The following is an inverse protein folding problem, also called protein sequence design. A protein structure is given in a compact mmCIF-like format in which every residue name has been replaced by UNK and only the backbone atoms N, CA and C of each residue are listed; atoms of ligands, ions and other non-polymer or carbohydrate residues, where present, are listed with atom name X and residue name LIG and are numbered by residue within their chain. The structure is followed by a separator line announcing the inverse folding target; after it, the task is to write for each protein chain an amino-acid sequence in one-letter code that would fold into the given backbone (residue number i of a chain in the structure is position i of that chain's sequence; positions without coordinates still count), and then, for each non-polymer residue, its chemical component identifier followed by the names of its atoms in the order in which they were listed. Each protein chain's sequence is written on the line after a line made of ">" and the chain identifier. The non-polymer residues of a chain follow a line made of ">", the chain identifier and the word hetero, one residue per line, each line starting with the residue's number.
data_IF_498664933968
#
_entry.id   IF_498664933968
#
_cell.length_a   1.000
_cell.length_b   1.000
_cell.length_c   1.000
_cell.angle_alpha   90.00
_cell.angle_beta   90.00
_cell.angle_gamma   90.00
#
_symmetry.space_group_name_H-M   'P 1'
#
loop_
_entity.id
_entity.type
_entity.pdbx_description
1 polymer ?
#
# COMPACT_ATOMS: atom_id res chain seq x y z
N UNK A 1 6.52 -12.91 13.70
CA UNK A 1 5.94 -13.17 12.96
C UNK A 1 4.69 -12.53 12.63
N UNK A 2 5.04 -10.97 11.43
CA UNK A 2 3.85 -10.62 11.44
C UNK A 2 3.20 -10.63 10.77
N UNK A 3 1.74 -10.58 10.72
CA UNK A 3 0.52 -11.30 10.00
C UNK A 3 0.59 -10.15 8.54
N UNK A 4 0.79 -9.20 9.02
CA UNK A 4 0.32 -7.51 7.88
C UNK A 4 1.44 -7.00 7.79
N UNK A 5 2.01 -7.15 6.72
CA UNK A 5 3.66 -6.01 6.36
C UNK A 5 2.83 -4.72 5.33
N UNK A 6 2.95 -4.00 6.47
CA UNK A 6 2.19 -2.11 5.79
C UNK A 6 3.53 -1.79 4.96
N UNK A 7 3.19 -0.87 3.96
CA UNK A 7 4.29 -0.84 3.09
C UNK A 7 3.94 0.64 2.59
N UNK A 8 4.88 1.42 3.11
CA UNK A 8 4.36 3.11 2.78
C UNK A 8 5.26 3.46 1.91
N UNK A 9 4.76 4.30 0.63
CA UNK A 9 5.83 4.63 -0.16
C UNK A 9 5.37 6.25 -0.46
N UNK A 10 6.31 7.50 0.32
CA UNK A 10 6.02 8.57 0.43
C UNK A 10 6.57 9.22 0.33
N UNK A 11 6.48 10.72 -0.33
CA UNK A 11 7.96 12.06 -0.62
C UNK A 11 8.01 13.07 1.13
N UNK A 12 6.69 13.32 0.95
CA UNK A 12 5.99 14.45 1.67
C UNK A 12 5.46 13.79 3.28
N UNK A 13 6.27 12.63 3.65
CA UNK A 13 4.89 11.61 4.62
C UNK A 13 3.53 11.47 5.28
N UNK A 14 3.11 11.99 3.94
CA UNK A 14 1.55 11.53 4.46
C UNK A 14 1.42 10.46 3.83
N UNK A 15 1.46 9.57 3.09
CA UNK A 15 1.72 8.05 3.35
C UNK A 15 2.01 7.49 4.49
N UNK A 16 3.05 7.79 5.03
CA UNK A 16 3.33 6.66 6.16
C UNK A 16 2.90 7.27 7.62
N UNK A 17 2.40 8.66 7.66
CA UNK A 17 1.36 8.98 9.07
C UNK A 17 0.03 7.95 8.45
N UNK A 18 -0.50 7.55 7.24
CA UNK A 18 -1.94 7.05 6.91
C UNK A 18 -1.38 5.58 7.28
N UNK A 19 -0.05 4.95 6.59
CA UNK A 19 0.24 4.09 7.49
C UNK A 19 0.41 3.18 8.53
N UNK A 20 1.08 4.10 9.63
CA UNK A 20 0.83 4.17 10.81
C UNK A 20 -0.58 3.91 11.67
N UNK A 21 -1.30 5.39 10.88
CA UNK A 21 -2.43 4.72 11.79
C UNK A 21 -3.33 3.76 11.81
N UNK A 22 -2.96 3.13 10.49
CA UNK A 22 -3.45 2.04 10.00
C UNK A 22 -3.28 0.56 10.47
N UNK A 23 -1.87 0.66 11.00
CA UNK A 23 -0.84 0.24 11.44
C UNK A 23 -1.09 -0.39 13.11
N UNK A 24 -1.84 0.71 13.57
CA UNK A 24 -2.46 1.19 15.54
C UNK A 24 -3.78 0.37 15.16
N UNK A 25 -4.23 0.97 14.00
CA UNK A 25 -6.26 0.23 14.33
C UNK A 25 -5.99 -1.70 14.17
N UNK A 26 -4.90 -2.20 13.25
CA UNK A 26 -4.92 -3.77 12.91
C UNK A 26 -4.02 -4.08 14.39
N UNK A 27 -3.29 -3.38 14.90
CA UNK A 27 -2.80 -4.23 16.31
C UNK A 27 -3.88 -3.92 17.37
N UNK A 28 -4.56 -2.76 17.39
CA UNK A 28 -5.94 -2.67 18.43
C UNK A 28 -6.81 -3.85 17.85
N UNK A 29 -6.68 -4.70 16.74
CA UNK A 29 -7.84 -5.63 16.33
C UNK A 29 -7.07 -6.91 16.81
N UNK A 30 -5.72 -6.69 17.16
CA UNK A 30 -4.94 -8.27 17.54
C UNK A 30 -4.15 -8.56 16.23
N UNK A 31 -4.22 -8.19 15.78
CA UNK A 31 -2.97 -8.66 14.35
C UNK A 31 -1.48 -8.27 14.75
N UNK A 32 -0.69 -8.77 14.04
CA UNK A 32 0.90 -8.36 14.30
C UNK A 32 1.11 -7.60 12.85
N UNK A 33 1.19 -6.31 13.42
CA UNK A 33 1.65 -5.68 12.03
C UNK A 33 3.04 -4.72 11.75
N UNK A 34 3.55 -4.86 10.97
CA UNK A 34 4.61 -4.15 10.81
C UNK A 34 4.63 -3.06 9.28
N UNK A 35 5.19 -1.61 9.61
CA UNK A 35 5.22 -0.86 8.59
C UNK A 35 6.87 -0.53 8.31
N UNK A 36 7.31 -0.56 6.78
CA UNK A 36 8.00 -0.41 6.30
C UNK A 36 7.86 0.51 5.37
N UNK A 37 9.04 1.86 5.16
CA UNK A 37 8.72 3.08 4.85
C UNK A 37 10.28 2.91 3.07
N UNK A 38 9.47 2.27 2.13
CA UNK A 38 10.01 1.87 1.19
C UNK A 38 11.42 0.88 1.06
N UNK A 39 10.67 -0.52 1.55
CA UNK A 39 11.16 -1.49 1.78
C UNK A 39 12.17 -2.03 0.29
N UNK A 40 13.49 -2.88 0.87
CA UNK A 40 13.86 -3.50 -0.70
C UNK A 40 13.11 -4.81 -0.59
N UNK A 41 12.98 -5.57 -1.44
CA UNK A 41 12.35 -6.62 -2.13
C UNK A 41 12.47 -8.11 -1.44
N UNK A 42 13.91 -8.36 -0.99
CA UNK A 42 14.58 -8.74 0.47
C UNK A 42 14.04 -8.70 1.61
N UNK A 43 13.68 -7.40 2.14
CA UNK A 43 13.21 -7.34 3.21
C UNK A 43 11.84 -7.75 3.28
N UNK A 44 10.82 -8.30 2.38
CA UNK A 44 9.96 -8.21 2.49
C UNK A 44 9.82 -9.75 1.80
N UNK A 45 8.61 -10.56 2.76
CA UNK A 45 8.35 -12.08 2.69
C UNK A 45 7.23 -11.87 1.73
N UNK A 46 7.50 -13.18 0.93
CA UNK A 46 6.78 -13.39 -0.11
C UNK A 46 5.45 -14.43 0.42
N UNK A 47 5.34 -14.24 1.23
CA UNK A 47 3.76 -15.09 1.70
C UNK A 47 3.72 -13.88 2.78
N UNK A 48 2.25 -14.14 3.33
CA UNK A 48 1.51 -13.55 4.08
C UNK A 48 0.32 -12.66 3.19
N UNK A 49 0.49 -11.13 4.39
CA UNK A 49 -0.65 -10.26 3.63
C UNK A 49 0.19 -8.82 4.10
N UNK A 50 -0.12 -8.23 2.21
CA UNK A 50 0.83 -6.99 2.68
C UNK A 50 -0.15 -5.66 2.41
N UNK A 51 0.72 -4.28 3.36
CA UNK A 51 -1.03 -3.73 2.81
C UNK A 51 0.23 -2.06 2.50
N UNK A 52 0.19 -2.02 0.92
CA UNK A 52 0.19 -1.14 0.25
C UNK A 52 0.13 0.49 0.44
N UNK A 53 0.43 1.21 0.86
CA UNK A 53 0.39 3.04 1.37
C UNK A 53 0.79 3.59 0.00
N UNK A 54 0.71 4.32 -0.73
CA UNK A 54 1.56 4.91 -1.61
C UNK A 54 0.78 6.18 -1.95
N UNK A 55 1.52 7.41 -1.92
CA UNK A 55 1.69 8.49 -2.52
C UNK A 55 1.79 8.87 -4.30
N UNK A 56 0.98 9.35 -5.19
CA UNK A 56 0.93 9.53 -6.20
C UNK A 56 1.87 10.88 -6.85
N UNK A 57 2.90 10.34 -7.21
CA UNK A 57 3.58 12.36 -7.24
C UNK A 57 3.25 12.73 -8.79
N UNK A 58 3.11 13.74 -9.42
CA UNK A 58 2.97 14.64 -10.71
C UNK A 58 1.95 13.57 -11.56
N UNK A 59 2.41 13.11 -12.46
CA UNK A 59 2.05 12.55 -13.56
C UNK A 59 1.76 11.22 -13.20
N UNK A 60 1.05 10.43 -11.96
CA UNK A 60 1.08 9.00 -11.91
C UNK A 60 2.09 8.41 -11.41
N UNK A 61 3.43 8.43 -10.99
CA UNK A 61 4.54 7.73 -10.81
C UNK A 61 4.43 7.55 -9.41
N UNK A 62 5.51 6.71 -8.88
CA UNK A 62 5.69 5.85 -7.82
C UNK A 62 6.68 7.40 -7.08
N UNK A 63 6.73 7.24 -5.93
CA UNK A 63 7.67 7.84 -5.17
C UNK A 63 8.99 7.34 -5.54
N UNK A 64 10.24 7.99 -5.28
CA UNK A 64 11.23 7.52 -5.63
C UNK A 64 11.79 6.74 -4.04
N UNK A 65 11.34 6.57 -3.16
CA UNK A 65 11.30 5.45 -2.27
C UNK A 65 10.77 4.36 -2.49
N UNK A 66 9.40 3.61 -3.53
CA UNK A 66 9.23 3.01 -3.84
C UNK A 66 9.41 2.80 -4.94
N UNK A 67 10.17 3.39 -5.94
CA UNK A 67 10.65 3.26 -7.22
C UNK A 67 11.56 1.52 -7.03
N UNK A 68 12.52 1.89 -6.78
CA UNK A 68 13.64 0.57 -6.47
C UNK A 68 13.02 -1.15 -6.09
N UNK A 69 11.84 -0.65 -4.99
CA UNK A 69 10.75 -2.13 -4.90
C UNK A 69 10.31 -2.59 -5.87
N UNK A 70 9.46 -1.43 -6.73
CA UNK A 70 8.95 -2.30 -7.93
C UNK A 70 10.13 -2.48 -9.17
N UNK A 71 10.84 -1.93 -9.14
CA UNK A 71 11.66 -2.35 -10.03
C UNK A 71 12.62 -4.11 -9.73
N UNK A 72 12.56 -3.94 -8.78
CA UNK A 72 12.94 -5.24 -8.08
C UNK A 72 11.70 -6.20 -8.15
N UNK A 73 10.57 -6.14 -8.29
CA UNK A 73 9.49 -7.24 -8.36
C UNK A 73 9.28 -7.11 -9.60
N UNK A 74 9.71 -6.52 -10.41
CA UNK A 74 9.90 -6.28 -12.28
C UNK A 74 10.98 -7.86 -12.54
N UNK A 75 12.55 -7.45 -12.19
CA UNK A 75 13.60 -8.18 -12.19
C UNK A 75 13.45 -9.43 -11.62
N UNK A 76 13.22 -9.43 -10.56
CA UNK A 76 13.21 -11.04 -9.39
C UNK A 76 12.31 -12.01 -10.18
N UNK A 77 11.11 -11.38 -10.29
CA UNK A 77 9.29 -12.13 -10.44
C UNK A 77 8.95 -13.16 -8.82
N UNK A 78 9.82 -12.97 -8.06
CA UNK A 78 9.22 -14.16 -7.33
C UNK A 78 7.52 -14.21 -7.08
N UNK A 79 7.65 -15.58 -6.63
CA UNK A 79 6.57 -16.77 -6.80
C UNK A 79 5.56 -15.79 -5.36
N UNK A 80 4.49 -14.94 -5.56
CA UNK A 80 3.72 -14.05 -4.96
C UNK A 80 2.25 -14.98 -4.72
N UNK A 81 1.58 -16.07 -5.30
CA UNK A 81 0.51 -16.81 -5.44
C UNK A 81 -0.20 -17.22 -4.11
N UNK A 82 0.61 -17.17 -2.71
CA UNK A 82 0.05 -17.30 -1.87
C UNK A 82 0.05 -16.02 -0.23
N UNK A 83 0.48 -14.52 -1.80
CA UNK A 83 0.60 -13.27 -1.11
C UNK A 83 -0.56 -12.82 -1.20
N UNK A 84 -1.13 -12.46 -0.12
CA UNK A 84 -2.59 -11.65 -0.23
C UNK A 84 -1.64 -9.90 -0.06
N UNK A 85 -3.38 -8.69 -0.86
CA UNK A 85 -2.38 -7.84 -0.43
C UNK A 85 -3.45 -6.62 -0.42
N UNK A 86 -3.56 -5.47 0.28
CA UNK A 86 -4.68 -4.15 0.12
C UNK A 86 -3.51 -2.94 -0.82
N UNK A 87 -4.46 -2.48 -1.02
CA UNK A 87 -4.14 -1.50 -2.18
C UNK A 87 -4.49 -0.06 -1.58
N UNK A 88 -3.86 1.30 -1.32
CA UNK A 88 -4.01 1.94 -0.80
C UNK A 88 -2.97 3.35 -1.47
N UNK A 89 -3.73 4.17 -2.38
CA UNK A 89 -3.51 5.26 -3.22
C UNK A 89 -3.83 6.72 -2.77
N UNK A 90 -3.12 7.04 -2.23
CA UNK A 90 -3.58 8.68 -1.97
C UNK A 90 -2.72 9.29 -2.89
N UNK A 91 -3.96 10.61 -3.49
CA UNK A 91 -3.57 11.25 -4.73
C UNK A 91 -4.08 12.38 -4.19
N UNK A 92 -3.85 13.74 -5.85
CA UNK A 92 -4.86 14.64 -6.05
C UNK A 92 -5.61 15.01 -7.17
N UNK A 93 -6.74 14.81 -7.19
CA UNK A 93 -7.75 14.46 -8.09
C UNK A 93 -7.43 16.00 -9.36
N UNK A 94 -6.86 17.06 -9.10
CA UNK A 94 -5.88 17.76 -10.12
C UNK A 94 -5.30 17.10 -11.00
N UNK A 95 -4.87 16.31 -10.56
CA UNK A 95 -3.80 15.47 -12.02
C UNK A 95 -4.08 14.57 -12.29
N UNK A 96 -4.05 14.76 -13.37
CA UNK A 96 -4.93 13.70 -14.59
C UNK A 96 -4.79 12.22 -14.43
N UNK A 97 -4.04 11.99 -13.71
CA UNK A 97 -3.17 10.24 -13.46
C UNK A 97 -3.62 9.90 -11.49
N UNK A 98 -5.02 10.18 -11.71
CA UNK A 98 -5.45 10.04 -9.99
C UNK A 98 -4.96 8.61 -9.76
N UNK A 99 -4.25 8.60 -8.53
CA UNK A 99 -3.80 7.24 -7.98
C UNK A 99 -3.08 6.02 -9.20
N UNK A 100 -2.22 6.72 -9.92
CA UNK A 100 -1.43 5.91 -10.78
C UNK A 100 -0.47 5.32 -10.15
N UNK A 101 0.20 5.74 -9.10
CA UNK A 101 1.22 4.78 -8.75
C UNK A 101 1.07 3.24 -8.12
N UNK A 102 -0.07 3.84 -7.50
CA UNK A 102 -0.71 2.26 -6.71
C UNK A 102 -1.39 1.12 -7.92
N UNK A 103 -1.80 1.55 -9.05
CA UNK A 103 -2.35 1.04 -10.05
C UNK A 103 -1.05 0.04 -10.55
N UNK A 104 0.05 0.81 -11.01
CA UNK A 104 1.14 0.14 -11.00
C UNK A 104 1.61 -1.11 -10.41
N UNK A 105 1.90 -0.99 -9.00
CA UNK A 105 2.17 -1.75 -8.22
C UNK A 105 1.12 -2.88 -8.12
N UNK A 106 -0.21 -2.80 -8.40
CA UNK A 106 -1.43 -3.74 -8.07
C UNK A 106 -1.33 -4.80 -9.41
N UNK A 107 -1.08 -4.08 -10.93
CA UNK A 107 -0.59 -4.98 -12.29
C UNK A 107 0.60 -5.78 -11.49
N UNK A 108 1.55 -5.10 -11.55
CA UNK A 108 2.76 -6.44 -10.80
C UNK A 108 2.38 -7.10 -10.12
N UNK A 109 2.08 -6.63 -8.80
CA UNK A 109 1.63 -8.35 -7.71
C UNK A 109 0.65 -9.25 -8.44
N UNK A 110 -0.44 -8.72 -9.10
CA UNK A 110 -1.12 -9.90 -9.96
C UNK A 110 -0.69 -10.58 -10.73
N UNK A 111 0.39 -9.50 -11.93
CA UNK A 111 0.97 -10.20 -12.26
C UNK A 111 2.01 -11.90 -11.88
N UNK A 112 2.70 -11.27 -10.61
CA UNK A 112 3.29 -12.32 -9.94
C UNK A 112 2.11 -13.14 -9.09
N UNK A 113 1.08 -13.18 -9.28
CA UNK A 113 0.01 -14.30 -9.00
C UNK A 113 -0.51 -13.65 -7.44
N UNK A 114 0.24 -12.55 -6.83
CA UNK A 114 -0.59 -12.03 -5.14
C UNK A 114 -1.73 -11.95 -5.73
N UNK A 115 -2.87 -12.13 -4.55
CA UNK A 115 -4.11 -11.58 -4.62
C UNK A 115 -4.57 -10.42 -4.08
N UNK A 116 -5.21 -9.62 -4.28
CA UNK A 116 -6.12 -7.86 -3.84
C UNK A 116 -7.20 -8.48 -2.75
N UNK A 117 -6.99 -8.17 -1.03
CA UNK A 117 -8.36 -8.29 -0.85
C UNK A 117 -8.52 -7.18 -0.78
N UNK A 118 -10.05 -7.13 -1.02
CA UNK A 118 -11.33 -6.06 -0.86
C UNK A 118 -10.43 -5.37 -1.98
N UNK A 119 -11.58 -3.67 -1.77
CA UNK A 119 -11.18 -2.63 -2.88
C UNK A 119 -9.71 -2.38 -2.46
N UNK A 120 -9.62 -1.17 -3.70
CA UNK A 120 -8.60 -0.42 -3.45
C UNK A 120 -8.93 0.66 -2.57
N UNK A 121 -8.12 1.29 -1.62
CA UNK A 121 -8.48 3.00 -1.04
C UNK A 121 -7.68 3.89 -2.17
N UNK A 122 -8.62 4.97 -2.57
CA UNK A 122 -8.02 5.94 -3.20
C UNK A 122 -8.62 7.40 -2.60
N UNK A 123 -7.70 7.90 -1.88
CA UNK A 123 -7.57 8.93 -0.78
C UNK A 123 -7.29 10.06 -1.42
N UNK A 124 -8.14 11.35 -1.33
CA UNK A 124 -7.77 12.58 -2.33
C UNK A 124 -7.86 13.27 -1.11
N UNK A 125 -6.50 14.13 -1.28
CA UNK A 125 -5.75 15.06 -0.44
C UNK A 125 -6.26 16.45 -0.30
N UNK A 126 -6.91 16.78 -1.30
CA UNK A 126 -7.78 18.02 -1.52
C UNK A 126 -9.22 17.88 -1.40
N UNK A 127 -9.76 17.11 -1.45
CA UNK A 127 -10.76 17.00 -0.87
C UNK A 127 -11.22 16.26 0.35
N UNK A 128 -10.42 15.29 1.02
CA UNK A 128 -10.09 15.15 2.30
C UNK A 128 -8.89 15.48 3.30
N UNK A 129 -9.82 16.49 4.21
CA UNK A 129 -8.54 17.34 5.26
C UNK A 129 -8.11 16.10 5.53
N UNK A 130 -8.45 15.22 5.90
CA UNK A 130 -8.01 14.42 7.13
C UNK A 130 -7.88 13.06 6.38
N UNK A 131 -6.59 12.13 5.46
CA UNK A 131 -6.83 11.05 5.03
C UNK A 131 -6.97 10.11 5.83
N UNK A 132 -6.53 9.82 7.17
CA UNK A 132 -6.74 8.58 8.15
C UNK A 132 -7.91 8.81 8.59
N UNK A 133 -8.69 9.21 8.24
CA UNK A 133 -10.14 8.80 8.76
C UNK A 133 -10.89 7.99 7.42
N UNK A 134 -10.75 8.44 5.93
CA UNK A 134 -11.16 7.66 4.93
C UNK A 134 -10.02 6.33 5.15
N UNK A 135 -8.70 6.25 5.63
CA UNK A 135 -8.49 4.86 5.64
C UNK A 135 -8.82 3.95 7.34
N UNK A 136 -9.36 4.65 8.04
CA UNK A 136 -9.42 4.33 8.99
C UNK A 136 -10.95 3.22 8.87
N UNK A 137 -11.83 3.98 8.09
CA UNK A 137 -13.34 3.44 7.64
C UNK A 137 -13.00 2.03 6.62
N UNK A 138 -11.87 1.99 5.66
CA UNK A 138 -11.93 1.29 4.87
C UNK A 138 -11.05 0.32 5.63
N UNK A 139 -9.98 0.27 6.49
CA UNK A 139 -9.50 -0.87 7.44
C UNK A 139 -10.59 -1.79 8.25
N UNK A 140 -11.37 -0.84 8.42
CA UNK A 140 -12.36 -1.48 9.16
C UNK A 140 -13.13 -2.44 8.77
N UNK A 141 -13.23 -2.43 7.32
CA UNK A 141 -13.98 -3.25 6.35
C UNK A 141 -13.07 -4.21 6.26
N UNK A 142 -11.85 -3.59 5.18
CA UNK A 142 -11.29 -4.65 5.14
C UNK A 142 -10.47 -5.48 5.86
N UNK A 143 -10.09 -5.20 7.13
CA UNK A 143 -9.74 -6.56 7.99
C UNK A 143 -10.94 -7.58 8.23
N UNK A 144 -12.07 -7.38 7.90
CA UNK A 144 -13.10 -8.46 7.97
C UNK A 144 -13.05 -9.55 6.95
N UNK A 145 -12.32 -9.07 6.10
CA UNK A 145 -11.96 -9.66 4.82
C UNK A 145 -10.67 -10.59 4.41
N UNK A 146 -9.55 -10.62 5.60
CA UNK A 146 -8.32 -11.03 5.60
C UNK A 146 -8.66 -12.42 6.58
#
# INVERSE_FOLDING_TARGET
>A
MADITLISGSTLGSAEYVAEHLEEKLQEAGFSTEVLHGPELDELQPEGIWLIVTSTHGAGELPDNLLPLYEALQETKPDLSGLRYGAVGIGNHEYDLFCGAIKLLEEQLNQLGAKRIGDRLEIDVLEHEIPEDAAEVWVATWKTQI
#
